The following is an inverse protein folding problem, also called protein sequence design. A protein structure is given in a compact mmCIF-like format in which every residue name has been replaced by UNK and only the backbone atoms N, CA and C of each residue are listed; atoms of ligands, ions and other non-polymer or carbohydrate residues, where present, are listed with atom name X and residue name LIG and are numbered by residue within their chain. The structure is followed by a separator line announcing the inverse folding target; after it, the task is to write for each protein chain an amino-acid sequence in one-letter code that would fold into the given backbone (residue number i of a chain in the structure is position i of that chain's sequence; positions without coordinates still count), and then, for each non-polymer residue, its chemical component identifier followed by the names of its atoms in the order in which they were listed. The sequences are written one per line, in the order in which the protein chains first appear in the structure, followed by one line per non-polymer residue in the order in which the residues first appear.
data_IF_627586627107
#
_entry.id   IF_627586627107
#
_cell.length_a   1.000
_cell.length_b   1.000
_cell.length_c   1.000
_cell.angle_alpha   90.00
_cell.angle_beta   90.00
_cell.angle_gamma   90.00
#
_symmetry.space_group_name_H-M   'P 1'
#
loop_
_entity.id
_entity.type
_entity.pdbx_description
1 polymer ?
#
# COMPACT_ATOMS: atom_id res chain seq x y z
N UNK A 1 4.37 2.57 -19.36
CA UNK A 1 4.52 1.14 -18.34
C UNK A 1 5.61 1.12 -17.89
N UNK A 2 6.50 0.44 -16.33
CA UNK A 2 7.87 -0.40 -16.49
C UNK A 2 7.77 -1.44 -16.28
N UNK A 3 7.09 -2.27 -16.75
CA UNK A 3 6.91 -3.80 -17.17
C UNK A 3 7.09 -4.19 -15.80
N UNK A 4 7.18 -5.40 -15.49
CA UNK A 4 7.21 -6.60 -14.25
C UNK A 4 8.91 -6.79 -13.86
N UNK A 5 9.59 -6.79 -15.02
CA UNK A 5 10.95 -7.10 -14.42
C UNK A 5 12.40 -6.25 -14.10
N UNK A 6 11.54 -4.79 -14.53
CA UNK A 6 12.38 -4.06 -13.82
C UNK A 6 11.58 -3.18 -12.78
N UNK A 7 10.47 -3.39 -11.95
CA UNK A 7 9.88 -3.10 -10.85
C UNK A 7 10.27 -4.29 -9.77
N UNK A 8 10.73 -5.46 -10.48
CA UNK A 8 11.45 -6.39 -9.51
C UNK A 8 13.04 -5.99 -9.14
N UNK A 9 13.60 -5.74 -9.94
CA UNK A 9 14.36 -5.45 -9.81
C UNK A 9 15.14 -3.90 -9.10
N UNK A 10 13.75 -2.89 -9.23
CA UNK A 10 13.86 -1.75 -8.34
C UNK A 10 13.81 -2.67 -6.92
N UNK A 11 12.81 -3.14 -6.91
CA UNK A 11 12.68 -3.63 -5.17
C UNK A 11 13.80 -4.30 -4.82
N UNK A 12 14.61 -4.88 -5.11
CA UNK A 12 15.91 -5.63 -4.63
C UNK A 12 16.88 -5.19 -4.83
N UNK A 13 17.12 -3.44 -4.93
CA UNK A 13 18.51 -3.06 -5.17
C UNK A 13 18.97 -2.84 -4.07
N UNK A 14 20.53 -3.02 -4.04
CA UNK A 14 21.36 -2.90 -2.93
C UNK A 14 22.27 -1.82 -2.35
N UNK A 15 21.94 -0.68 -3.30
CA UNK A 15 23.03 0.63 -3.65
C UNK A 15 22.58 1.71 -4.43
N UNK A 16 22.55 2.90 -3.83
CA UNK A 16 22.01 4.35 -4.79
C UNK A 16 22.86 4.20 -5.76
N UNK A 17 23.78 3.29 -6.37
CA UNK A 17 24.71 3.31 -7.52
C UNK A 17 23.80 2.74 -8.62
N UNK A 18 23.45 1.44 -7.88
CA UNK A 18 22.42 0.18 -8.86
C UNK A 18 21.04 1.19 -8.95
N UNK A 19 21.08 1.48 -7.80
CA UNK A 19 19.20 2.75 -8.15
C UNK A 19 19.12 3.58 -9.36
N UNK A 20 20.58 4.53 -9.23
CA UNK A 20 20.60 5.13 -10.21
C UNK A 20 20.39 4.57 -11.84
N UNK A 21 21.48 4.09 -12.04
CA UNK A 21 21.65 2.91 -13.18
C UNK A 21 20.25 2.70 -13.54
N UNK A 22 19.28 1.69 -12.89
CA UNK A 22 18.11 1.12 -13.40
C UNK A 22 17.22 2.30 -13.82
N UNK A 23 16.88 3.46 -12.56
CA UNK A 23 16.33 4.77 -13.06
C UNK A 23 16.63 5.17 -14.69
N UNK A 24 18.09 5.19 -14.80
CA UNK A 24 18.62 5.88 -15.99
C UNK A 24 18.39 5.41 -17.50
N UNK A 25 17.78 3.93 -17.13
CA UNK A 25 16.48 2.83 -17.98
C UNK A 25 15.50 3.18 -18.15
N UNK A 26 14.97 4.05 -17.60
CA UNK A 26 13.56 4.72 -17.59
C UNK A 26 13.23 5.58 -19.11
N UNK A 27 11.99 4.84 -19.47
CA UNK A 27 11.57 6.42 -20.75
C UNK A 27 10.59 7.08 -20.06
N UNK A 28 11.18 8.61 -19.79
CA UNK A 28 10.43 9.23 -19.06
C UNK A 28 9.69 10.30 -19.61
N UNK A 29 9.30 10.08 -21.07
CA UNK A 29 8.88 11.26 -22.09
C UNK A 29 7.35 9.91 -22.15
N UNK A 30 7.70 9.24 -21.47
CA UNK A 30 6.12 7.80 -21.93
C UNK A 30 4.33 9.11 -21.44
N UNK A 31 3.76 8.62 -22.24
CA UNK A 31 2.29 9.25 -22.23
C UNK A 31 1.70 8.92 -20.83
N UNK A 32 0.87 9.30 -20.07
CA UNK A 32 -0.35 9.44 -19.08
C UNK A 32 -0.96 8.12 -19.19
N UNK A 33 -1.17 7.00 -18.74
CA UNK A 33 -2.04 5.63 -19.21
C UNK A 33 -3.35 5.63 -19.27
N UNK A 34 -4.08 5.64 -20.20
CA UNK A 34 -5.38 5.19 -19.96
C UNK A 34 -6.04 4.86 -18.67
N UNK A 35 -6.71 5.12 -18.07
CA UNK A 35 -7.34 4.79 -16.87
C UNK A 35 -6.40 5.15 -15.03
N UNK A 36 -5.24 5.53 -15.58
CA UNK A 36 -4.64 6.13 -14.47
C UNK A 36 -5.74 7.11 -13.57
N UNK A 37 -6.59 7.61 -14.47
CA UNK A 37 -7.60 8.38 -12.88
C UNK A 37 -8.75 8.02 -13.04
N UNK A 38 -9.20 6.53 -13.14
CA UNK A 38 -10.12 5.82 -12.83
C UNK A 38 -9.96 5.57 -10.67
N UNK A 39 -11.50 5.51 -10.31
CA UNK A 39 -11.36 5.09 -9.28
C UNK A 39 -10.03 4.22 -8.13
N UNK A 40 -9.01 4.38 -7.49
CA UNK A 40 -8.07 3.72 -7.07
C UNK A 40 -8.98 2.68 -5.59
N UNK A 41 -8.72 1.71 -5.31
CA UNK A 41 -9.04 0.48 -4.30
C UNK A 41 -10.31 -0.16 -5.24
N UNK A 42 -11.09 -0.66 -3.99
CA UNK A 42 -12.80 -1.01 -4.38
C UNK A 42 -13.76 -0.22 -4.48
N UNK A 43 -14.52 -0.28 -5.39
CA UNK A 43 -15.76 0.78 -5.77
C UNK A 43 -17.10 0.59 -5.41
N UNK A 44 -17.14 -0.74 -4.91
CA UNK A 44 -17.82 -1.50 -4.25
C UNK A 44 -18.53 -1.10 -3.01
N UNK A 45 -19.42 -0.44 -2.49
CA UNK A 45 -20.25 -0.38 -1.13
C UNK A 45 -19.40 -1.33 -0.12
N UNK A 46 -18.61 -0.76 0.71
CA UNK A 46 -18.12 -1.68 2.18
C UNK A 46 -19.69 -2.33 2.67
N UNK A 47 -19.59 -3.61 3.21
CA UNK A 47 -20.43 -3.49 4.14
C UNK A 47 -20.17 -2.43 5.44
N UNK A 48 -21.45 -2.45 6.30
CA UNK A 48 -21.00 -1.11 7.40
C UNK A 48 -19.79 -1.93 8.48
N UNK A 49 -18.90 -1.21 8.13
CA UNK A 49 -17.91 -1.78 9.57
C UNK A 49 -18.96 -1.38 11.16
N UNK A 50 -19.03 -2.03 11.69
CA UNK A 50 -19.47 -1.88 13.17
C UNK A 50 -18.04 -2.01 14.27
N UNK A 51 -17.98 -0.95 14.92
CA UNK A 51 -17.05 -0.97 15.99
C UNK A 51 -17.78 -0.94 17.37
N UNK A 52 -17.23 -2.18 18.16
CA UNK A 52 -17.73 -2.65 19.33
C UNK A 52 -17.87 -1.06 20.59
N UNK A 53 -18.98 -1.62 21.25
CA UNK A 53 -18.96 -0.39 22.06
C UNK A 53 -17.53 0.26 22.58
N UNK A 54 -18.18 1.91 22.43
CA UNK A 54 -16.57 2.53 23.37
C UNK A 54 -15.66 3.02 22.57
N UNK A 55 -15.76 1.78 21.37
CA UNK A 55 -14.38 1.89 20.82
C UNK A 55 -13.55 3.54 20.24
N UNK A 56 -14.62 4.50 19.92
CA UNK A 56 -14.01 6.01 19.26
C UNK A 56 -14.42 6.88 20.81
N UNK A 57 -14.29 6.27 21.91
CA UNK A 57 -15.00 7.68 22.88
C UNK A 57 -13.68 7.96 23.58
N UNK A 58 -12.23 7.30 23.34
CA UNK A 58 -10.90 8.26 23.74
C UNK A 58 -9.83 7.70 22.57
N UNK A 59 -9.25 8.85 22.25
CA UNK A 59 -8.17 8.73 20.94
C UNK A 59 -6.89 8.26 21.47
N UNK A 60 -6.47 8.64 22.84
CA UNK A 60 -5.92 8.17 23.89
C UNK A 60 -5.91 6.96 24.45
N UNK A 61 -7.12 6.27 24.71
CA UNK A 61 -7.11 5.01 24.95
C UNK A 61 -6.13 3.88 24.63
N UNK A 62 -5.51 3.82 25.72
CA UNK A 62 -4.40 2.85 25.49
C UNK A 62 -5.27 1.36 26.02
N UNK A 63 -6.29 1.10 25.50
CA UNK A 63 -6.91 -0.29 25.09
C UNK A 63 -6.10 -1.17 25.02
N UNK A 64 -5.11 -2.31 25.68
CA UNK A 64 -4.00 -2.70 25.63
C UNK A 64 -4.55 -3.86 24.39
N UNK A 65 -3.82 -3.87 23.47
CA UNK A 65 -4.19 -4.54 22.15
C UNK A 65 -3.83 -6.17 22.36
N UNK A 66 -5.34 -6.47 22.64
CA UNK A 66 -5.02 -7.75 22.45
C UNK A 66 -4.52 -8.51 22.10
N UNK A 67 -3.97 -9.45 23.11
CA UNK A 67 -2.50 -10.60 22.22
C UNK A 67 -4.10 -11.50 21.14
N UNK A 68 -4.87 -10.94 21.29
CA UNK A 68 -5.39 -12.16 20.09
C UNK A 68 -5.61 -10.74 18.98
N UNK A 69 -5.42 -10.06 18.75
CA UNK A 69 -5.44 -8.86 17.99
C UNK A 69 -3.94 -9.03 17.19
N UNK A 70 -2.78 -9.89 17.54
CA UNK A 70 -1.97 -10.03 16.87
C UNK A 70 -1.60 -11.67 16.27
N UNK A 71 -2.83 -11.98 15.98
CA UNK A 71 -3.43 -13.56 15.14
C UNK A 71 -3.08 -13.22 13.62
N UNK A 72 -2.55 -13.98 12.94
CA UNK A 72 -1.95 -13.64 11.56
C UNK A 72 -3.60 -13.43 10.57
N UNK A 73 -4.69 -13.58 11.17
CA UNK A 73 -6.08 -13.09 10.74
C UNK A 73 -6.75 -12.15 10.68
N UNK A 74 -6.11 -11.16 12.08
CA UNK A 74 -6.79 -10.10 12.53
C UNK A 74 -6.59 -8.72 11.57
N UNK A 75 -5.62 -9.27 10.40
CA UNK A 75 -5.79 -7.93 9.37
C UNK A 75 -5.21 -6.78 9.81
N UNK A 76 -4.45 -6.62 10.95
CA UNK A 76 -3.92 -5.39 10.89
C UNK A 76 -5.05 -3.77 11.13
#
# INVERSE_FOLDING_TARGET
SVGSDLRRSLAVTSSLAELRAQLDTLHLDQPWPAGADGPRGRTSGRDRVVLPDGWLNDPWDRAGVDPEAELDTSGG
#
